data_IF_827573440861
#
_entry.id   IF_827573440861
#
_cell.length_a   1.000
_cell.length_b   1.000
_cell.length_c   1.000
_cell.angle_alpha   90.00
_cell.angle_beta   90.00
_cell.angle_gamma   90.00
#
_symmetry.space_group_name_H-M   'P 1'
#
loop_
_entity.id
_entity.type
_entity.pdbx_description
1 polymer ?
#
# COMPACT_ATOMS: atom_id res chain seq x y z
N UNK A 1 9.34 -14.35 -18.22
CA UNK A 1 8.22 -13.46 -18.67
C UNK A 1 6.93 -13.79 -17.95
N UNK A 2 6.56 -12.42 -17.52
CA UNK A 2 5.46 -13.06 -16.80
C UNK A 2 3.92 -12.04 -16.93
N UNK A 3 3.02 -13.00 -17.18
CA UNK A 3 1.58 -12.47 -17.61
C UNK A 3 0.75 -12.17 -16.34
N UNK A 4 0.47 -11.42 -16.66
CA UNK A 4 -0.79 -10.62 -15.03
C UNK A 4 -1.83 -10.11 -15.92
N UNK A 5 -3.06 -11.35 -15.95
CA UNK A 5 -4.35 -10.78 -16.38
C UNK A 5 -5.29 -9.90 -15.57
N UNK A 6 -5.00 -9.44 -14.05
CA UNK A 6 -5.81 -8.16 -13.61
C UNK A 6 -5.25 -6.83 -14.10
N UNK A 7 -3.62 -6.74 -14.01
CA UNK A 7 -3.33 -5.56 -14.72
C UNK A 7 -3.30 -5.72 -16.44
N UNK A 8 -3.50 -6.25 -16.62
CA UNK A 8 -4.45 -6.24 -18.48
C UNK A 8 -4.95 -5.82 -18.63
N UNK A 9 -6.20 -6.30 -18.00
CA UNK A 9 -7.52 -5.64 -17.74
C UNK A 9 -7.42 -4.13 -17.01
N UNK A 10 -6.60 -3.77 -16.08
CA UNK A 10 -6.53 -2.25 -15.84
C UNK A 10 -5.59 -1.37 -16.63
N UNK A 11 -4.81 -1.67 -17.54
CA UNK A 11 -4.10 -1.22 -18.12
C UNK A 11 -4.98 -0.89 -19.79
N UNK A 12 -5.75 -1.58 -20.23
CA UNK A 12 -6.98 -1.87 -20.74
C UNK A 12 -7.86 -0.95 -20.84
N UNK A 13 -8.35 -1.06 -19.82
CA UNK A 13 -9.57 -0.12 -19.07
C UNK A 13 -9.05 1.31 -19.54
N UNK A 14 -7.79 1.71 -18.71
CA UNK A 14 -6.78 3.06 -18.68
C UNK A 14 -6.86 3.68 -19.76
N UNK A 15 -6.31 2.46 -20.68
CA UNK A 15 -6.01 3.21 -21.97
C UNK A 15 -7.14 3.61 -22.75
N UNK A 16 -8.39 2.97 -22.49
CA UNK A 16 -9.28 3.20 -23.05
C UNK A 16 -10.50 5.13 -23.03
N UNK A 17 -10.09 4.78 -21.59
CA UNK A 17 -10.64 6.10 -20.48
C UNK A 17 -9.48 7.22 -20.68
N UNK A 18 -8.21 7.13 -21.44
CA UNK A 18 -7.54 8.28 -21.82
C UNK A 18 -7.02 8.49 -23.10
N UNK A 19 -8.08 7.71 -24.07
CA UNK A 19 -8.60 7.73 -25.28
C UNK A 19 -9.48 8.49 -25.76
N UNK A 20 -10.50 7.69 -25.17
CA UNK A 20 -11.99 9.13 -24.64
C UNK A 20 -11.49 10.49 -24.47
N UNK A 21 -10.89 10.57 -23.15
CA UNK A 21 -10.82 11.58 -22.66
C UNK A 21 -10.04 12.60 -23.60
N UNK A 22 -8.98 12.10 -24.18
CA UNK A 22 -7.94 12.78 -25.47
C UNK A 22 -9.43 13.62 -26.13
N UNK A 23 -9.71 12.54 -27.12
CA UNK A 23 -10.84 13.30 -28.58
C UNK A 23 -11.81 13.83 -27.73
N UNK A 24 -12.08 13.81 -26.38
CA UNK A 24 -13.29 14.90 -26.02
C UNK A 24 -12.51 15.91 -25.51
N UNK A 25 -11.12 16.44 -25.24
CA UNK A 25 -10.50 17.84 -25.67
C UNK A 25 -10.26 18.15 -26.72
N UNK A 26 -9.81 17.02 -27.75
CA UNK A 26 -9.48 17.62 -29.27
C UNK A 26 -10.74 18.00 -29.93
N UNK A 27 -12.32 17.50 -29.59
CA UNK A 27 -13.32 18.16 -30.09
C UNK A 27 -13.54 19.66 -29.24
N UNK A 28 -13.71 20.13 -28.24
CA UNK A 28 -13.52 21.41 -27.76
C UNK A 28 -12.54 22.06 -28.64
N UNK A 29 -11.36 21.75 -29.13
CA UNK A 29 -10.21 22.52 -29.61
C UNK A 29 -11.28 22.65 -30.80
N UNK A 30 -11.81 21.41 -31.74
CA UNK A 30 -12.45 21.74 -32.53
C UNK A 30 -13.78 22.61 -32.61
N UNK A 31 -14.38 22.72 -31.85
CA UNK A 31 -15.80 23.30 -31.25
C UNK A 31 -15.31 24.74 -31.55
N UNK A 32 -14.73 24.79 -30.90
CA UNK A 32 -13.61 26.53 -30.58
C UNK A 32 -13.25 26.99 -31.87
N UNK A 33 -12.75 25.98 -32.45
CA UNK A 33 -11.60 26.70 -34.29
C UNK A 33 -13.50 27.02 -34.80
N UNK A 34 -14.36 26.14 -35.17
CA UNK A 34 -15.54 26.72 -35.89
C UNK A 34 -16.40 27.64 -34.86
N UNK A 35 -16.47 28.03 -34.28
CA UNK A 35 -17.16 29.27 -33.17
C UNK A 35 -16.48 30.50 -33.76
N UNK A 36 -14.97 30.92 -34.06
CA UNK A 36 -14.51 32.20 -34.15
C UNK A 36 -14.05 31.97 -36.06
N UNK A 37 -15.42 32.48 -36.12
CA UNK A 37 -15.47 32.97 -38.29
C UNK A 37 -15.45 34.22 -38.48
N UNK A 38 -14.18 35.09 -38.26
CA UNK A 38 -13.31 35.77 -39.19
C UNK A 38 -11.94 35.91 -38.84
N UNK A 39 -11.27 35.32 -37.67
CA UNK A 39 -9.94 35.24 -37.66
C UNK A 39 -9.52 33.60 -37.52
N UNK A 40 -9.30 32.93 -38.52
CA UNK A 40 -9.44 31.24 -38.42
C UNK A 40 -7.97 31.36 -37.64
N UNK A 41 -8.09 30.11 -36.41
CA UNK A 41 -6.40 30.06 -35.86
C UNK A 41 -6.12 29.38 -36.61
N UNK A 42 -4.35 29.91 -36.95
CA UNK A 42 -3.31 29.38 -37.73
C UNK A 42 -3.08 28.01 -37.68
N UNK A 43 -2.65 27.35 -38.11
CA UNK A 43 -2.23 26.00 -38.06
C UNK A 43 -0.94 25.85 -36.85
N UNK A 44 -0.42 26.60 -36.93
CA UNK A 44 0.37 26.38 -35.76
C UNK A 44 -0.28 26.72 -34.15
N UNK A 45 -1.00 27.87 -34.34
CA UNK A 45 -1.65 27.92 -33.03
C UNK A 45 -2.77 26.72 -32.62
N UNK A 46 -3.17 26.01 -33.48
CA UNK A 46 -4.14 25.07 -33.36
C UNK A 46 -3.00 23.77 -32.72
N UNK A 47 -2.07 23.61 -33.12
CA UNK A 47 -0.87 22.46 -33.50
C UNK A 47 -0.35 22.68 -31.96
N UNK A 48 -0.27 23.90 -31.42
CA UNK A 48 0.08 24.00 -30.16
C UNK A 48 -0.64 23.71 -29.17
N UNK A 49 -2.07 24.35 -29.14
CA UNK A 49 -3.28 23.27 -27.99
C UNK A 49 -3.10 21.97 -28.70
N UNK A 50 -3.08 21.00 -29.78
CA UNK A 50 -3.30 19.89 -29.70
C UNK A 50 -2.03 19.17 -28.87
N UNK A 51 -0.99 19.76 -29.33
CA UNK A 51 -0.05 19.60 -28.68
C UNK A 51 0.38 19.45 -27.34
N UNK A 52 -0.04 20.25 -26.20
CA UNK A 52 -0.63 20.61 -25.20
C UNK A 52 -1.27 19.35 -24.71
N UNK A 53 -2.72 18.84 -25.25
CA UNK A 53 -3.68 18.03 -25.21
C UNK A 53 -2.98 16.42 -25.21
N UNK A 54 -1.88 16.22 -26.02
CA UNK A 54 -1.73 15.05 -26.16
C UNK A 54 -0.03 14.86 -25.40
N UNK A 55 0.67 16.06 -24.76
CA UNK A 55 1.28 15.70 -24.09
C UNK A 55 1.31 15.92 -22.90
N UNK A 56 0.01 16.32 -22.39
CA UNK A 56 -0.70 16.28 -21.11
C UNK A 56 -1.36 15.16 -20.75
N UNK A 57 -1.65 14.11 -21.63
CA UNK A 57 -2.61 12.81 -21.57
C UNK A 57 -1.48 11.54 -21.84
N UNK A 58 -0.46 12.54 -22.23
CA UNK A 58 0.81 10.78 -22.91
C UNK A 58 0.54 10.04 -23.56
N UNK A 59 -0.98 10.61 -24.59
CA UNK A 59 -1.58 9.80 -25.99
C UNK A 59 -1.09 10.10 -27.09
N UNK A 60 -0.13 10.47 -27.63
CA UNK A 60 0.50 11.26 -28.66
C UNK A 60 0.33 9.80 -29.91
N UNK A 61 0.97 9.21 -29.21
CA UNK A 61 1.55 7.86 -29.93
C UNK A 61 0.34 6.89 -30.56
N UNK A 62 -1.19 7.21 -30.30
CA UNK A 62 -1.99 6.69 -30.79
C UNK A 62 -3.22 7.54 -31.44
N UNK A 63 -2.64 8.64 -31.65
CA UNK A 63 -3.84 9.50 -32.87
C UNK A 63 -2.98 10.13 -33.89
N UNK A 64 -3.41 9.95 -34.67
CA UNK A 64 -2.92 10.62 -35.96
C UNK A 64 -3.10 12.18 -36.11
N UNK A 65 -3.05 12.96 -36.62
CA UNK A 65 -3.50 14.42 -36.61
C UNK A 65 -3.06 15.10 -37.20
N UNK A 66 -4.50 15.75 -38.07
CA UNK A 66 -4.01 16.62 -39.50
C UNK A 66 -4.44 17.74 -38.80
N UNK A 67 -3.11 19.07 -38.66
CA UNK A 67 -3.84 20.13 -38.53
C UNK A 67 -3.35 21.72 -39.74
N UNK A 68 -4.63 21.96 -40.12
CA UNK A 68 -4.32 22.49 -41.25
C UNK A 68 -5.02 24.10 -40.49
N UNK A 69 -4.84 25.51 -41.33
CA UNK A 69 -5.93 26.40 -41.01
C UNK A 69 -7.39 26.60 -40.52
N UNK A 70 -7.61 26.92 -39.79
CA UNK A 70 -8.80 26.27 -39.62
C UNK A 70 -10.01 25.06 -39.54
N UNK A 71 -8.71 24.07 -39.41
CA UNK A 71 -9.08 22.60 -39.72
C UNK A 71 -8.57 22.03 -38.77
N UNK A 72 -9.02 21.19 -38.17
CA UNK A 72 -8.53 20.06 -37.33
C UNK A 72 -9.21 18.74 -37.08
N UNK A 73 -8.00 17.58 -37.48
CA UNK A 73 -8.88 16.69 -37.80
C UNK A 73 -8.03 15.06 -36.99
N UNK A 74 -8.60 14.19 -36.89
CA UNK A 74 -7.63 13.03 -36.05
C UNK A 74 -8.25 12.05 -36.30
N UNK A 75 -7.70 10.45 -36.19
CA UNK A 75 -7.58 9.16 -36.20
C UNK A 75 -6.96 8.70 -35.09
N UNK A 76 -7.69 7.45 -34.26
CA UNK A 76 -7.23 6.67 -33.85
C UNK A 76 -6.19 5.89 -34.55
N UNK A 77 -4.97 5.57 -34.09
CA UNK A 77 -3.76 4.95 -35.00
C UNK A 77 -4.34 2.68 -34.16
N UNK A 78 -5.08 2.61 -34.71
CA UNK A 78 -5.78 1.33 -34.04
C UNK A 78 -4.76 -0.14 -33.80
N UNK A 79 -3.72 -0.15 -35.32
CA UNK A 79 -2.40 -1.09 -35.61
C UNK A 79 -1.72 -0.90 -33.97
N UNK A 80 -1.45 0.45 -33.88
CA UNK A 80 -0.38 0.96 -32.37
C UNK A 80 -0.95 0.67 -31.16
N UNK A 81 -2.43 0.67 -31.07
CA UNK A 81 -3.01 0.53 -30.03
C UNK A 81 -3.20 -0.97 -29.83
N UNK A 82 -3.92 -1.83 -30.97
CA UNK A 82 -3.24 -3.29 -30.99
C UNK A 82 -2.60 -4.01 -30.26
N UNK A 83 -1.09 -3.45 -30.88
CA UNK A 83 0.10 -3.98 -30.58
C UNK A 83 0.70 -3.45 -29.41
N UNK A 84 0.25 -2.54 -28.81
CA UNK A 84 0.36 -2.01 -27.26
C UNK A 84 -0.77 -2.89 -26.14
N UNK A 85 -1.68 -2.91 -26.28
CA UNK A 85 -2.39 -3.98 -25.87
C UNK A 85 -2.24 -5.40 -26.07
N UNK A 86 -1.67 -5.79 -26.75
CA UNK A 86 -0.84 -7.54 -26.67
C UNK A 86 0.45 -7.40 -25.46
N UNK A 87 0.74 -6.09 -25.17
CA UNK A 87 1.65 -5.56 -24.06
C UNK A 87 1.14 -5.70 -22.35
N UNK A 88 0.08 -5.77 -22.70
CA UNK A 88 -0.70 -5.50 -21.43
C UNK A 88 -0.75 -6.50 -20.19
N UNK A 89 -0.88 -6.04 -19.13
CA UNK A 89 -0.11 -6.95 -18.16
C UNK A 89 1.16 -7.71 -18.05
N UNK A 90 2.05 -7.57 -19.20
CA UNK A 90 3.48 -7.84 -19.40
C UNK A 90 4.77 -7.96 -18.48
N UNK A 91 5.24 -7.76 -17.54
CA UNK A 91 6.49 -7.68 -16.67
C UNK A 91 7.48 -8.94 -16.98
N UNK A 92 8.66 -8.22 -17.22
CA UNK A 92 10.06 -8.34 -17.55
C UNK A 92 10.81 -7.95 -16.25
N UNK A 93 11.05 -9.33 -15.15
CA UNK A 93 12.31 -9.03 -13.57
C UNK A 93 13.49 -9.49 -15.13
N UNK A 94 14.73 -9.11 -14.51
CA UNK A 94 16.01 -9.15 -14.77
C UNK A 94 16.19 -9.51 -13.52
N UNK A 95 17.12 -10.21 -13.25
CA UNK A 95 17.98 -10.53 -11.91
C UNK A 95 19.48 -10.99 -12.43
N UNK A 96 20.33 -10.89 -11.55
CA UNK A 96 21.50 -10.93 -11.77
C UNK A 96 21.98 -12.74 -11.43
N UNK A 97 21.23 -13.57 -10.33
CA UNK A 97 20.90 -14.62 -10.21
C UNK A 97 20.92 -16.04 -11.01
N UNK A 98 22.06 -16.86 -10.79
CA UNK A 98 21.72 -17.94 -12.04
C UNK A 98 20.50 -18.66 -11.74
N UNK A 99 19.82 -19.54 -12.55
CA UNK A 99 18.43 -20.19 -12.61
C UNK A 99 18.20 -21.50 -11.99
N UNK A 100 19.87 -21.45 -11.60
CA UNK A 100 19.82 -22.76 -10.62
C UNK A 100 19.65 -22.79 -8.79
N UNK A 101 20.10 -21.19 -9.09
CA UNK A 101 19.81 -20.78 -7.31
C UNK A 101 18.51 -20.18 -6.60
N UNK A 102 17.90 -19.17 -8.21
CA UNK A 102 16.45 -18.87 -8.46
C UNK A 102 15.65 -19.31 -9.26
N UNK A 103 14.93 -19.36 -9.11
CA UNK A 103 13.60 -19.80 -10.08
C UNK A 103 13.09 -19.35 -10.59
N UNK A 104 12.04 -18.84 -11.51
CA UNK A 104 11.56 -17.73 -12.30
C UNK A 104 11.02 -17.50 -11.69
N UNK A 105 10.01 -18.82 -11.25
CA UNK A 105 8.87 -17.87 -10.01
C UNK A 105 9.31 -17.46 -8.45
N UNK A 106 10.23 -17.66 -8.19
CA UNK A 106 10.71 -17.70 -6.89
C UNK A 106 11.60 -16.02 -7.31
N UNK A 107 12.16 -15.63 -8.05
CA UNK A 107 12.50 -14.26 -8.65
C UNK A 107 11.69 -13.26 -8.44
N UNK A 108 10.15 -13.80 -9.33
CA UNK A 108 9.21 -12.58 -9.30
C UNK A 108 8.44 -12.93 -7.70
N UNK A 109 8.52 -13.45 -7.27
CA UNK A 109 7.80 -14.00 -5.82
C UNK A 109 8.95 -12.92 -5.14
N UNK A 110 9.87 -13.06 -4.67
CA UNK A 110 10.97 -11.89 -4.45
C UNK A 110 11.34 -10.55 -4.72
N UNK A 111 10.69 -10.44 -5.97
CA UNK A 111 10.53 -8.84 -6.43
C UNK A 111 9.23 -8.42 -6.04
N UNK A 112 8.39 -9.35 -6.26
CA UNK A 112 7.10 -8.98 -5.31
C UNK A 112 6.92 -8.46 -3.69
N UNK A 113 7.43 -9.31 -2.88
CA UNK A 113 7.78 -9.17 -1.78
C UNK A 113 8.85 -7.58 -1.44
N UNK A 114 9.25 -7.11 -2.25
CA UNK A 114 9.71 -5.79 -2.01
C UNK A 114 8.73 -4.91 -1.75
N UNK A 115 7.20 -4.94 -2.07
CA UNK A 115 6.34 -3.93 -1.51
C UNK A 115 5.76 -4.42 0.07
N UNK A 116 6.24 -6.05 0.40
CA UNK A 116 6.17 -5.71 2.14
C UNK A 116 7.29 -4.49 2.37
N UNK A 117 8.59 -4.78 2.30
CA UNK A 117 9.51 -3.71 2.52
C UNK A 117 8.95 -2.23 2.56
N UNK A 118 8.13 -1.75 1.41
CA UNK A 118 7.52 -0.67 1.15
C UNK A 118 6.12 0.05 1.97
N UNK A 119 5.56 -1.27 2.56
CA UNK A 119 4.88 -1.39 3.23
C UNK A 119 4.98 -1.51 4.86
N UNK A 120 6.39 -1.74 4.83
CA UNK A 120 6.84 -2.03 6.62
C UNK A 120 7.33 -0.47 6.94
N UNK A 121 8.17 0.23 5.50
CA UNK A 121 8.36 1.55 5.76
C UNK A 121 7.17 2.51 5.64
N UNK A 122 6.09 2.20 5.06
CA UNK A 122 4.93 2.88 5.60
C UNK A 122 4.45 2.51 6.59
N UNK A 123 4.33 1.55 7.56
CA UNK A 123 3.91 1.60 8.29
C UNK A 123 4.45 2.06 9.68
N UNK A 124 5.65 2.31 9.93
CA UNK A 124 6.90 2.87 10.25
C UNK A 124 6.29 4.17 10.10
N UNK A 125 5.97 4.98 9.21
CA UNK A 125 5.85 6.48 9.35
C UNK A 125 4.24 6.54 9.40
N UNK A 126 3.29 5.78 9.31
CA UNK A 126 2.39 6.43 9.93
C UNK A 126 0.94 5.82 9.96
N UNK A 127 1.32 4.65 10.83
CA UNK A 127 0.22 3.96 11.28
C UNK A 127 0.18 3.69 12.82
N UNK A 128 1.54 2.66 13.07
CA UNK A 128 1.45 2.01 14.44
C UNK A 128 2.81 2.93 15.15
N UNK A 129 3.68 3.32 14.77
CA UNK A 129 4.69 3.79 15.39
C UNK A 129 4.63 5.25 15.90
N UNK A 130 3.97 6.15 15.03
CA UNK A 130 3.54 7.28 14.87
C UNK A 130 4.89 8.15 14.46
N UNK A 131 5.95 7.53 13.59
CA UNK A 131 6.98 8.31 13.18
C UNK A 131 6.43 9.44 12.38
N UNK A 132 5.88 10.44 12.89
CA UNK A 132 5.78 12.11 12.50
C UNK A 132 7.08 12.46 12.04
N UNK A 133 7.09 13.68 11.52
CA UNK A 133 8.19 14.27 10.73
C UNK A 133 8.67 15.14 11.71
N UNK A 134 9.84 14.21 12.89
CA UNK A 134 10.52 15.51 13.84
C UNK A 134 11.82 15.54 12.51
N UNK A 135 11.54 17.00 12.74
CA UNK A 135 12.43 18.09 11.35
C UNK A 135 13.42 17.50 12.37
N UNK A 136 14.41 16.77 11.83
CA UNK A 136 16.16 16.65 12.42
C UNK A 136 16.65 17.45 11.53
N UNK A 137 17.32 18.32 11.81
CA UNK A 137 18.00 19.78 11.13
C UNK A 137 19.51 19.13 11.32
N UNK A 138 19.98 17.97 12.03
CA UNK A 138 21.22 17.50 11.68
C UNK A 138 21.71 16.46 11.56
N UNK A 139 22.67 16.02 10.32
CA UNK A 139 22.99 14.49 9.83
C UNK A 139 22.64 13.06 10.59
N UNK A 140 22.92 13.37 12.37
CA UNK A 140 23.38 12.68 13.51
C UNK A 140 21.82 12.55 14.21
N UNK A 141 21.15 13.47 14.27
CA UNK A 141 20.20 13.14 15.00
C UNK A 141 19.14 12.60 14.17
N UNK A 142 19.36 12.64 12.53
CA UNK A 142 18.50 11.81 11.15
C UNK A 142 18.81 10.41 11.63
N UNK A 143 20.41 10.28 11.58
CA UNK A 143 20.59 8.66 11.83
C UNK A 143 19.77 8.08 13.15
N UNK A 144 20.09 8.34 13.93
CA UNK A 144 19.60 8.32 15.47
C UNK A 144 18.23 7.98 15.27
N UNK A 145 17.65 8.90 14.64
CA UNK A 145 16.03 8.73 14.80
C UNK A 145 15.39 7.17 13.60
N UNK A 146 16.58 6.76 12.57
CA UNK A 146 16.16 6.37 11.41
C UNK A 146 16.16 4.52 12.47
N UNK A 147 17.22 5.17 12.97
CA UNK A 147 17.72 3.51 13.96
C UNK A 147 16.37 3.23 14.86
N UNK A 148 16.27 4.30 15.70
CA UNK A 148 14.73 3.98 16.66
C UNK A 148 14.13 3.44 15.92
N UNK A 149 13.84 4.16 14.65
CA UNK A 149 12.63 3.62 14.12
C UNK A 149 12.60 2.10 13.94
N UNK A 150 13.70 1.82 13.15
CA UNK A 150 14.13 0.14 12.95
C UNK A 150 14.28 -0.63 13.95
N UNK A 151 14.84 -0.43 14.95
CA UNK A 151 14.62 -0.89 16.50
C UNK A 151 13.31 -1.13 17.05
N UNK A 152 12.51 -0.24 16.92
CA UNK A 152 10.69 0.02 17.41
C UNK A 152 10.00 -1.21 16.33
N UNK A 153 10.53 -1.23 15.28
CA UNK A 153 9.59 -1.76 14.08
C UNK A 153 9.71 -3.76 14.30
N UNK A 154 10.98 -3.90 14.69
CA UNK A 154 11.49 -4.76 15.22
C UNK A 154 10.86 -5.54 16.41
N UNK A 155 10.88 -4.70 17.54
CA UNK A 155 9.73 -5.08 18.31
C UNK A 155 8.36 -5.23 17.92
N UNK A 156 8.12 -4.05 17.21
CA UNK A 156 6.22 -4.11 16.63
C UNK A 156 5.97 -5.81 16.01
N UNK A 157 6.96 -6.34 15.44
CA UNK A 157 6.94 -7.19 14.41
C UNK A 157 7.07 -8.52 14.90
N UNK A 158 7.58 -8.57 16.16
CA UNK A 158 7.78 -9.47 17.23
C UNK A 158 6.47 -9.78 18.01
N UNK A 159 6.16 -8.52 18.70
CA UNK A 159 4.66 -8.54 19.25
C UNK A 159 3.89 -8.77 18.20
N UNK A 160 3.50 -8.73 16.84
CA UNK A 160 2.57 -8.97 16.08
C UNK A 160 2.82 -10.52 15.84
N UNK A 161 3.63 -10.87 15.87
CA UNK A 161 4.11 -12.72 15.43
C UNK A 161 3.31 -12.87 17.09
N UNK A 162 3.97 -12.52 18.01
CA UNK A 162 3.20 -13.49 19.56
C UNK A 162 1.99 -13.41 19.51
N UNK A 163 1.44 -11.90 19.46
CA UNK A 163 -0.08 -11.59 19.47
C UNK A 163 -0.74 -12.38 18.31
N UNK A 164 -0.36 -12.60 17.18
CA UNK A 164 -1.21 -13.14 16.30
C UNK A 164 -2.44 -13.93 16.91
N UNK A 165 -2.90 -15.14 17.32
CA UNK A 165 -3.85 -15.24 17.82
C UNK A 165 -4.94 -14.67 18.58
N UNK A 166 -4.52 -13.29 18.82
CA UNK A 166 -6.09 -12.40 19.15
C UNK A 166 -5.46 -11.02 18.34
N UNK A 167 -5.21 -11.06 17.20
CA UNK A 167 -5.08 -10.39 16.03
C UNK A 167 -5.83 -10.32 14.90
N UNK A 168 -5.86 -10.15 13.88
CA UNK A 168 -5.88 -9.79 12.22
C UNK A 168 -5.49 -10.18 12.12
N UNK A 169 -4.30 -10.79 12.36
CA UNK A 169 -3.19 -11.09 12.00
C UNK A 169 -3.46 -12.38 10.95
N UNK A 170 -2.91 -12.82 9.84
CA UNK A 170 -2.55 -13.83 8.91
C UNK A 170 -1.43 -14.58 9.00
N UNK A 171 -1.18 -15.99 9.69
CA UNK A 171 -0.14 -17.06 9.96
C UNK A 171 0.41 -17.95 8.71
N UNK A 172 -1.18 -17.68 7.80
CA UNK A 172 -0.81 -19.19 7.37
C UNK A 172 -0.61 -18.11 5.72
N UNK A 173 -0.24 -17.42 5.84
CA UNK A 173 -0.35 -16.79 4.35
C UNK A 173 1.12 -16.84 3.95
N UNK A 174 1.73 -17.90 4.08
CA UNK A 174 3.19 -18.49 3.77
C UNK A 174 2.15 -19.92 3.49
N UNK A 175 1.34 -20.29 4.14
CA UNK A 175 1.29 -21.18 3.33
C UNK A 175 0.23 -21.17 2.18
N UNK A 176 -0.31 -20.38 2.26
CA UNK A 176 -1.88 -19.61 0.84
C UNK A 176 -0.78 -18.89 -0.12
N UNK A 177 0.90 -18.56 0.14
CA UNK A 177 1.50 -18.28 -0.91
C UNK A 177 1.95 -19.38 -1.64
N UNK A 178 2.45 -20.58 -0.51
CA UNK A 178 2.77 -21.64 -1.66
C UNK A 178 1.30 -22.64 -2.52
N UNK A 179 0.75 -22.20 -2.37
CA UNK A 179 -0.85 -23.29 -2.66
C UNK A 179 -1.06 -22.48 -3.92
N UNK A 180 -0.27 -21.18 -4.33
CA UNK A 180 -0.69 -20.52 -5.37
C UNK A 180 -0.44 -21.17 -6.72
N UNK A 181 -0.89 -20.93 -7.47
CA UNK A 181 -1.20 -21.69 -9.33
C UNK A 181 0.38 -20.65 -9.72
N UNK A 182 -0.24 -18.73 -9.05
CA UNK A 182 1.21 -18.19 -10.23
C UNK A 182 1.35 -17.33 -9.05
N UNK A 183 2.52 -16.73 -8.92
CA UNK A 183 3.29 -15.76 -8.11
C UNK A 183 2.32 -14.19 -8.26
N UNK A 184 2.08 -14.15 -9.34
CA UNK A 184 1.54 -13.03 -10.21
C UNK A 184 -0.28 -12.75 -9.58
N UNK A 185 -1.18 -14.29 -9.38
CA UNK A 185 -2.29 -13.84 -8.36
C UNK A 185 -2.49 -13.19 -7.30
N UNK A 186 -3.12 -13.22 -7.22
CA UNK A 186 -3.48 -12.25 -5.79
C UNK A 186 -3.42 -13.33 -4.49
N UNK A 187 -3.29 -13.26 -3.28
CA UNK A 187 -3.44 -14.23 -2.44
C UNK A 187 -4.67 -14.18 -1.52
N UNK A 188 -4.99 -14.86 -1.48
CA UNK A 188 -6.59 -15.24 -0.81
C UNK A 188 -6.27 -14.93 0.60
N UNK A 189 -6.65 -14.64 1.64
CA UNK A 189 -6.74 -14.77 3.01
C UNK A 189 -6.70 -16.04 3.34
N UNK A 190 -6.41 -16.77 4.18
CA UNK A 190 -6.87 -17.95 5.37
C UNK A 190 -7.87 -17.93 5.67
N UNK A 191 -8.84 -18.99 5.36
CA UNK A 191 -9.62 -19.52 6.32
C UNK A 191 -9.85 -19.08 8.06
N UNK A 192 -8.17 -19.37 8.58
CA UNK A 192 -8.56 -19.10 10.05
C UNK A 192 -8.05 -17.44 9.94
N UNK A 193 -8.30 -16.20 8.92
CA UNK A 193 -8.30 -15.13 9.19
C UNK A 193 -9.59 -14.81 8.66
N UNK A 194 -10.84 -15.33 7.26
CA UNK A 194 -11.92 -15.04 7.29
C UNK A 194 -12.21 -15.33 8.50
N UNK A 195 -12.34 -16.74 9.19
CA UNK A 195 -13.47 -16.70 10.73
C UNK A 195 -13.20 -15.55 11.73
N UNK A 196 -12.05 -15.43 11.78
CA UNK A 196 -11.49 -14.40 13.10
C UNK A 196 -12.17 -13.23 12.60
N UNK A 197 -12.24 -13.06 10.98
CA UNK A 197 -13.05 -11.25 10.57
C UNK A 197 -14.48 -11.44 10.98
N UNK A 198 -15.18 -12.44 10.36
CA UNK A 198 -16.89 -13.31 10.96
C UNK A 198 -16.80 -13.49 12.43
N UNK A 199 -16.43 -13.79 13.34
CA UNK A 199 -16.19 -13.93 14.13
C UNK A 199 -16.30 -12.81 15.59
N UNK A 200 -15.13 -11.87 15.24
CA UNK A 200 -14.35 -11.59 15.77
C UNK A 200 -13.86 -12.14 17.25
N UNK A 201 -13.72 -13.34 16.43
CA UNK A 201 -13.01 -13.36 18.30
C UNK A 201 -12.12 -14.85 17.89
N UNK A 202 -11.21 -14.97 18.66
CA UNK A 202 -10.04 -16.16 18.61
C UNK A 202 -10.46 -17.47 19.16
N UNK A 203 -10.10 -18.96 18.68
CA UNK A 203 -10.27 -20.00 19.55
C UNK A 203 -10.23 -19.74 20.59
N UNK A 204 -9.58 -19.39 21.54
CA UNK A 204 -9.72 -19.15 22.89
C UNK A 204 -10.93 -18.32 23.31
N UNK A 205 -11.63 -17.70 22.65
CA UNK A 205 -13.19 -16.87 22.98
C UNK A 205 -12.42 -15.46 23.40
N UNK A 206 -11.32 -15.12 22.82
CA UNK A 206 -11.21 -13.57 23.38
C UNK A 206 -11.84 -12.57 22.13
N UNK A 207 -11.28 -11.64 22.63
CA UNK A 207 -11.95 -10.30 21.31
C UNK A 207 -10.60 -10.28 20.33
N UNK A 208 -11.06 -10.48 18.89
CA UNK A 208 -9.50 -10.15 17.69
C UNK A 208 -9.80 -8.60 17.80
N UNK A 209 -8.40 -7.45 17.59
CA UNK A 209 -8.53 -6.48 17.33
C UNK A 209 -7.49 -6.27 16.49
N UNK A 210 -7.15 -4.70 16.05
CA UNK A 210 -6.32 -4.08 15.59
C UNK A 210 -5.36 -4.24 16.13
N UNK A 211 -3.60 -4.23 15.87
CA UNK A 211 -2.73 -3.82 16.95
C UNK A 211 -2.42 -2.63 17.64
N UNK A 212 -2.65 -1.40 16.85
CA UNK A 212 -2.76 -0.24 17.80
C UNK A 212 -4.45 -0.35 18.71
N UNK A 213 -5.28 -0.77 18.41
CA UNK A 213 -6.10 -0.96 19.44
C UNK A 213 -6.07 -1.96 21.07
N UNK A 214 -5.47 -3.40 20.29
CA UNK A 214 -4.61 -3.88 21.85
C UNK A 214 -3.63 -2.98 22.12
N UNK A 215 -2.56 -2.29 21.95
CA UNK A 215 -1.76 -1.94 22.40
C UNK A 215 -2.37 -0.77 23.25
N UNK A 216 -3.04 -0.34 22.97
CA UNK A 216 -3.97 0.91 23.73
C UNK A 216 -4.77 0.54 24.94
N UNK A 217 -5.47 -0.76 24.93
CA UNK A 217 -6.00 -1.18 25.59
C UNK A 217 -5.15 -2.50 26.95
N UNK A 218 -4.05 -3.00 26.36
CA UNK A 218 -3.07 -3.02 27.05
C UNK A 218 -2.46 -2.09 27.94
N UNK A 219 -2.10 -0.82 27.34
CA UNK A 219 -1.80 0.60 28.44
C UNK A 219 -2.78 0.87 29.11
N UNK A 220 -3.83 0.31 29.17
CA UNK A 220 -5.10 0.76 30.82
C UNK A 220 -4.45 -0.03 32.03
N UNK A 221 -3.31 -1.30 31.35
CA UNK A 221 -2.75 -1.34 33.04
C UNK A 221 -2.06 -0.54 33.72
N UNK A 222 -2.41 -0.37 35.01
CA UNK A 222 -1.39 0.44 35.20
C UNK A 222 -1.32 0.24 36.94
N UNK A 223 -0.28 1.30 37.24
CA UNK A 223 0.62 1.06 38.67
C UNK A 223 0.43 1.90 39.12
N UNK A 224 -0.55 1.95 40.23
CA UNK A 224 -1.31 3.03 41.25
C UNK A 224 -0.17 3.20 42.32
N UNK A 225 0.63 4.83 42.84
CA UNK A 225 1.24 4.69 43.87
C UNK A 225 0.22 5.96 44.46
N UNK A 226 -0.33 5.56 45.64
CA UNK A 226 -1.45 6.23 46.41
C UNK A 226 -0.18 6.88 47.70
N UNK A 227 -1.00 8.13 48.06
CA UNK A 227 -0.28 8.70 49.53
C UNK A 227 -1.43 8.52 50.41
N UNK A 228 -1.37 8.20 51.20
CA UNK A 228 -2.08 8.43 52.55
C UNK A 228 -2.41 9.30 53.22
N UNK A 229 -3.72 10.17 52.97
CA UNK A 229 -4.03 11.65 53.44
C UNK A 229 -3.59 12.34 54.72
N UNK A 230 -3.47 11.65 56.31
CA UNK A 230 -3.01 11.64 57.03
C UNK A 230 -1.50 10.73 57.46
N UNK A 231 -0.93 10.34 56.60
CA UNK A 231 0.33 10.26 56.84
C UNK A 231 1.24 10.20 54.94
N UNK A 232 1.30 11.42 54.98
CA UNK A 232 2.23 11.69 53.59
C UNK A 232 3.73 11.33 53.43
N UNK A 233 4.20 10.67 54.42
CA UNK A 233 5.38 9.33 53.99
C UNK A 233 5.32 8.30 53.73
N UNK A 234 4.03 8.07 54.05
CA UNK A 234 3.60 6.59 53.35
C UNK A 234 2.93 6.65 51.83
N UNK A 235 3.29 5.31 51.47
CA UNK A 235 3.44 5.46 49.70
C UNK A 235 2.59 3.83 49.62
N UNK A 236 1.60 3.39 49.09
CA UNK A 236 0.76 2.56 48.72
C UNK A 236 0.98 1.98 47.60
N UNK A 237 1.35 0.65 47.01
CA UNK A 237 1.20 0.75 45.72
C UNK A 237 -0.20 -0.26 45.19
N UNK A 238 -0.61 -0.10 44.39
CA UNK A 238 -1.79 -0.40 43.98
C UNK A 238 -1.54 -0.98 42.24
N UNK A 239 -1.87 -2.33 42.36
CA UNK A 239 -1.28 -3.08 40.74
C UNK A 239 -3.17 -2.81 40.51
N UNK A 240 -3.32 -2.17 39.12
CA UNK A 240 -4.54 -2.69 38.05
C UNK A 240 -5.12 -4.20 38.02
N UNK A 241 -6.25 -4.36 38.12
CA UNK A 241 -6.59 -6.01 37.75
C UNK A 241 -6.41 -6.29 36.37
N UNK A 242 -5.83 -6.91 36.27
CA UNK A 242 -5.70 -7.15 34.09
C UNK A 242 -7.52 -7.65 33.83
N UNK A 243 -7.56 -7.78 33.03
CA UNK A 243 -8.85 -8.25 31.93
C UNK A 243 -8.65 -9.73 31.61
N UNK A 244 -9.43 -10.41 31.35
CA UNK A 244 -9.10 -11.51 30.90
C UNK A 244 -8.44 -11.20 28.85
N UNK A 245 -8.76 -10.74 28.59
CA UNK A 245 -7.64 -10.04 27.21
C UNK A 245 -6.35 -10.00 27.36
N UNK A 246 -6.14 -8.87 28.42
CA UNK A 246 -4.40 -8.46 29.13
C UNK A 246 -4.11 -9.28 29.53
N UNK A 247 -4.90 -10.70 30.17
CA UNK A 247 -4.04 -11.98 30.95
C UNK A 247 -3.60 -12.40 29.83
N UNK A 248 -4.65 -12.61 28.88
CA UNK A 248 -4.17 -13.62 27.39
C UNK A 248 -3.09 -13.32 26.82
N UNK A 249 -3.05 -11.92 26.24
CA UNK A 249 -1.62 -10.74 25.32
C UNK A 249 -0.73 -11.15 26.39
N UNK A 250 -0.45 -10.66 27.70
CA UNK A 250 0.85 -10.94 28.50
C UNK A 250 1.13 -12.61 28.33
N UNK A 251 0.77 -13.35 28.76
CA UNK A 251 0.90 -14.82 28.23
C UNK A 251 1.27 -15.57 27.29
N UNK A 252 0.72 -14.56 26.15
CA UNK A 252 1.35 -15.20 24.51
C UNK A 252 2.88 -14.93 24.55
N UNK A 253 3.03 -13.47 25.41
CA UNK A 253 4.47 -12.22 25.15
C UNK A 253 5.64 -13.49 26.39
N UNK A 254 4.83 -14.29 27.31
CA UNK A 254 5.32 -14.61 28.35
C UNK A 254 6.44 -14.04 29.18
N UNK A 255 5.20 -13.00 29.44
CA UNK A 255 5.41 -12.00 30.19
C UNK A 255 4.26 -12.33 31.85
N UNK A 256 4.91 -11.84 32.50
CA UNK A 256 4.51 -11.70 33.94
C UNK A 256 3.79 -10.25 34.07
N UNK A 257 2.52 -9.73 33.77
CA UNK A 257 2.12 -8.05 34.31
C UNK A 257 2.55 -7.39 35.44
N UNK A 258 2.51 -8.35 36.50
CA UNK A 258 3.27 -7.66 37.89
C UNK A 258 4.55 -7.52 37.70
N UNK A 259 5.28 -7.94 36.83
CA UNK A 259 6.87 -7.66 36.57
C UNK A 259 7.06 -6.96 36.02
N UNK A 260 6.54 -6.30 34.99
CA UNK A 260 6.41 -4.83 33.55
C UNK A 260 6.13 -3.81 34.57
N UNK A 261 5.45 -3.49 35.70
CA UNK A 261 5.07 -2.45 35.65
C UNK A 261 5.60 -1.59 36.79
#
# INVERSE_FOLDING_TARGET
MCRNPDLAADRARKREELLVATEGELTRIREQIERKNPRRRTAAEIGIAVGAVLNRKKMAKHFDVEVADGHLRWHRRMEQIADEARLDGIYVIRTSMPAEQLGAAEAVQAYKDLSRVERTFRSMKTVDLEIRPIRHWTAERVRAHVFLCMLAYHVEWHLREALAPILFHDTDLASARAERASPVAKTKPSEAVMDKKATKRSPGGHPVMAFADLMAHLGTLTRNIMRVPLRHKHRVTLYARPTPLQDAAFKLLGLDPIRVQ
#
